data_IF_410864500110
#
_entry.id   IF_410864500110
#
_cell.length_a   1.000
_cell.length_b   1.000
_cell.length_c   1.000
_cell.angle_alpha   90.00
_cell.angle_beta   90.00
_cell.angle_gamma   90.00
#
_symmetry.space_group_name_H-M   'P 1'
#
loop_
_entity.id
_entity.type
_entity.pdbx_description
1 polymer ?
#
# COMPACT_ATOMS: atom_id res chain seq x y z
N UNK A 1 -16.25 -13.61 -15.35
CA UNK A 1 -18.11 -13.55 -15.02
C UNK A 1 -17.94 -14.10 -13.30
N UNK A 2 -18.96 -13.61 -12.76
CA UNK A 2 -19.50 -14.29 -11.10
C UNK A 2 -19.74 -15.81 -11.26
N UNK A 3 -20.11 -16.12 -9.95
CA UNK A 3 -20.63 -17.28 -9.96
C UNK A 3 -22.60 -17.59 -10.61
N UNK A 4 -22.79 -16.60 -9.80
CA UNK A 4 -24.49 -16.33 -10.64
C UNK A 4 -24.36 -16.52 -12.27
N UNK A 5 -23.42 -16.08 -12.97
CA UNK A 5 -23.61 -15.60 -14.40
C UNK A 5 -24.03 -17.30 -15.06
N UNK A 6 -23.58 -18.26 -14.56
CA UNK A 6 -24.14 -19.77 -15.32
C UNK A 6 -25.51 -20.43 -14.83
N UNK A 7 -25.71 -19.90 -13.82
CA UNK A 7 -27.50 -20.01 -13.31
C UNK A 7 -28.65 -21.18 -14.39
N UNK A 8 -28.44 -20.35 -15.63
CA UNK A 8 -29.53 -20.53 -16.73
C UNK A 8 -28.82 -20.95 -18.03
N UNK A 9 -27.22 -20.13 -18.58
CA UNK A 9 -26.42 -20.72 -19.21
C UNK A 9 -24.85 -21.19 -19.20
N UNK A 10 -24.56 -21.92 -19.95
CA UNK A 10 -23.11 -22.40 -19.74
C UNK A 10 -22.39 -21.30 -19.48
N UNK A 11 -20.96 -21.71 -18.60
CA UNK A 11 -20.15 -20.05 -19.12
C UNK A 11 -19.60 -20.34 -20.31
N UNK A 12 -19.21 -21.49 -21.05
CA UNK A 12 -18.96 -21.50 -22.29
C UNK A 12 -19.93 -21.02 -23.50
N UNK A 13 -21.18 -20.58 -23.02
CA UNK A 13 -22.15 -20.05 -24.08
C UNK A 13 -21.85 -18.66 -23.91
N UNK A 14 -22.49 -18.12 -22.28
CA UNK A 14 -22.13 -17.09 -22.27
C UNK A 14 -20.78 -16.45 -22.65
N UNK A 15 -19.87 -16.79 -22.56
CA UNK A 15 -18.74 -16.06 -23.20
C UNK A 15 -18.57 -16.21 -24.64
N UNK A 16 -18.93 -17.43 -24.87
CA UNK A 16 -19.21 -17.10 -26.74
C UNK A 16 -20.10 -15.76 -26.98
N UNK A 17 -21.16 -15.77 -26.41
CA UNK A 17 -22.28 -14.38 -27.01
C UNK A 17 -21.56 -12.59 -26.63
N UNK A 18 -20.51 -13.16 -25.06
CA UNK A 18 -19.47 -11.80 -24.91
C UNK A 18 -18.52 -11.68 -25.89
N UNK A 19 -17.74 -12.64 -26.36
CA UNK A 19 -16.86 -12.56 -27.47
C UNK A 19 -17.57 -12.05 -29.12
N UNK A 20 -18.91 -12.81 -28.94
CA UNK A 20 -19.54 -12.23 -30.72
C UNK A 20 -20.01 -10.54 -30.47
N UNK A 21 -19.94 -10.42 -29.48
CA UNK A 21 -19.97 -8.67 -29.27
C UNK A 21 -19.11 -7.96 -29.83
N UNK A 22 -19.74 -6.48 -30.89
CA UNK A 22 -18.90 -5.88 -31.58
C UNK A 22 -18.42 -4.65 -30.20
N UNK A 23 -18.93 -4.86 -28.99
CA UNK A 23 -18.39 -3.97 -28.12
C UNK A 23 -17.58 -5.09 -27.62
N UNK A 24 -16.76 -5.86 -27.72
CA UNK A 24 -16.09 -6.78 -26.43
C UNK A 24 -14.73 -6.15 -26.62
N UNK A 25 -13.80 -5.67 -26.31
CA UNK A 25 -12.79 -5.42 -26.26
C UNK A 25 -11.37 -6.72 -25.47
N UNK A 26 -12.12 -7.65 -25.06
CA UNK A 26 -11.38 -8.41 -24.58
C UNK A 26 -10.26 -9.18 -26.16
N UNK A 27 -9.36 -9.56 -25.30
CA UNK A 27 -8.42 -10.86 -26.52
C UNK A 27 -9.27 -12.52 -26.08
N UNK A 28 -9.40 -13.31 -26.96
CA UNK A 28 -9.21 -15.07 -26.70
C UNK A 28 -8.56 -15.46 -25.41
N UNK A 29 -9.90 -15.97 -25.00
CA UNK A 29 -9.53 -16.75 -23.41
C UNK A 29 -8.04 -17.58 -23.78
N UNK A 30 -6.69 -18.07 -23.25
CA UNK A 30 -5.94 -19.62 -24.09
C UNK A 30 -6.49 -20.64 -23.97
N UNK A 31 -6.54 -21.30 -24.26
CA UNK A 31 -7.70 -22.93 -24.23
C UNK A 31 -6.82 -24.04 -23.77
N UNK A 32 -6.04 -23.90 -23.18
CA UNK A 32 -5.31 -24.45 -22.48
C UNK A 32 -4.69 -24.17 -21.00
N UNK A 33 -5.46 -23.11 -20.52
CA UNK A 33 -6.01 -22.59 -18.86
C UNK A 33 -7.21 -23.02 -18.48
N UNK A 34 -7.59 -22.91 -17.37
CA UNK A 34 -8.69 -23.06 -16.96
C UNK A 34 -9.36 -21.83 -16.90
N UNK A 35 -10.79 -21.80 -17.01
CA UNK A 35 -11.76 -20.67 -16.89
C UNK A 35 -11.74 -19.77 -18.47
N UNK A 36 -12.79 -18.76 -18.21
CA UNK A 36 -13.19 -18.50 -19.51
C UNK A 36 -13.38 -16.82 -19.24
N UNK A 37 -12.48 -16.13 -20.47
CA UNK A 37 -12.23 -14.99 -20.47
C UNK A 37 -10.71 -14.12 -19.59
N UNK A 38 -9.83 -15.25 -19.51
CA UNK A 38 -8.75 -14.93 -19.17
C UNK A 38 -8.02 -14.14 -19.97
N UNK A 39 -7.54 -12.54 -20.06
CA UNK A 39 -6.82 -11.96 -20.60
C UNK A 39 -5.90 -10.95 -20.07
N UNK A 40 -4.89 -10.23 -21.00
CA UNK A 40 -4.22 -9.25 -20.54
C UNK A 40 -4.46 -7.76 -21.86
N UNK A 41 -4.77 -6.92 -21.21
CA UNK A 41 -4.99 -5.67 -21.99
C UNK A 41 -4.39 -4.53 -21.87
N UNK A 42 -2.99 -4.69 -22.69
CA UNK A 42 -2.19 -3.76 -22.34
C UNK A 42 -2.92 -2.12 -22.59
N UNK A 43 -2.71 -1.16 -22.15
CA UNK A 43 -3.11 0.46 -22.13
C UNK A 43 -1.89 0.81 -22.98
N UNK A 44 -1.92 1.80 -23.69
CA UNK A 44 -1.09 2.34 -25.20
C UNK A 44 -1.15 3.61 -24.68
N UNK A 45 0.23 4.35 -24.83
CA UNK A 45 0.59 5.56 -25.02
C UNK A 45 -0.11 6.25 -26.38
N UNK A 46 -0.39 7.30 -26.56
CA UNK A 46 -0.96 7.80 -27.87
C UNK A 46 -0.13 8.12 -28.56
N UNK A 47 0.93 7.58 -28.67
CA UNK A 47 2.06 7.61 -29.93
C UNK A 47 1.62 6.82 -31.12
N UNK A 48 0.48 6.72 -31.97
CA UNK A 48 0.15 6.10 -33.14
C UNK A 48 1.01 5.40 -33.93
N UNK A 49 1.70 5.84 -34.15
CA UNK A 49 3.26 5.60 -34.59
C UNK A 49 4.24 4.10 -34.26
N UNK A 50 3.97 4.29 -33.13
CA UNK A 50 5.52 3.49 -32.25
C UNK A 50 4.89 3.22 -31.19
N UNK A 51 3.54 2.47 -30.77
CA UNK A 51 2.53 2.50 -29.27
C UNK A 51 2.97 1.91 -28.51
N UNK A 52 3.43 2.31 -27.38
CA UNK A 52 4.04 1.33 -26.31
C UNK A 52 2.69 1.02 -25.25
N UNK A 53 2.84 -0.01 -24.60
CA UNK A 53 2.31 -0.38 -23.44
C UNK A 53 2.32 0.23 -22.15
N UNK A 54 1.38 1.21 -21.55
CA UNK A 54 1.82 2.04 -20.30
C UNK A 54 1.51 1.42 -18.98
N UNK A 55 0.72 0.66 -19.20
CA UNK A 55 -0.15 0.16 -17.95
C UNK A 55 -0.68 -1.63 -18.55
N UNK A 56 -0.72 -2.67 -18.18
CA UNK A 56 -1.92 -3.81 -18.22
C UNK A 56 -3.22 -4.29 -17.04
N UNK A 57 -3.83 -4.23 -17.57
CA UNK A 57 -5.24 -4.76 -17.23
C UNK A 57 -5.51 -6.02 -17.40
N UNK A 58 -5.03 -7.32 -16.48
CA UNK A 58 -5.27 -8.84 -16.38
C UNK A 58 -6.69 -8.87 -15.95
N UNK A 59 -8.01 -9.51 -16.80
CA UNK A 59 -9.08 -10.17 -16.30
C UNK A 59 -8.52 -11.82 -16.19
N UNK A 60 -9.14 -12.30 -14.84
CA UNK A 60 -8.72 -13.86 -14.39
C UNK A 60 -10.13 -14.10 -14.26
N UNK A 61 -10.41 -15.20 -14.73
CA UNK A 61 -12.25 -15.78 -14.01
C UNK A 61 -11.57 -16.58 -13.12
N UNK A 62 -12.07 -16.10 -12.04
CA UNK A 62 -11.96 -16.81 -10.65
C UNK A 62 -12.86 -18.21 -10.45
N UNK A 63 -13.15 -18.80 -11.58
CA UNK A 63 -14.26 -19.72 -11.48
C UNK A 63 -15.65 -19.15 -10.92
N UNK A 64 -16.25 -20.93 -10.47
CA UNK A 64 -17.51 -20.82 -10.46
C UNK A 64 -17.67 -21.23 -8.49
N UNK A 65 -19.09 -22.39 -8.27
CA UNK A 65 -18.95 -23.29 -7.28
C UNK A 65 -18.25 -24.23 -7.04
N UNK A 66 -17.53 -24.57 -6.19
CA UNK A 66 -16.63 -25.61 -6.06
C UNK A 66 -17.18 -27.19 -6.09
N UNK A 67 -17.22 -27.80 -7.17
CA UNK A 67 -17.98 -29.23 -7.25
C UNK A 67 -17.83 -30.46 -5.90
N UNK A 68 -16.66 -29.59 -5.11
CA UNK A 68 -16.23 -31.01 -4.28
C UNK A 68 -16.18 -29.82 -2.91
N UNK A 69 -17.52 -30.22 -1.98
CA UNK A 69 -18.08 -29.76 -0.69
C UNK A 69 -16.86 -29.67 0.06
N UNK A 70 -16.39 -30.42 0.08
CA UNK A 70 -15.14 -30.68 1.51
C UNK A 70 -14.20 -29.68 0.92
N UNK A 71 -13.71 -29.78 -0.29
CA UNK A 71 -12.73 -28.32 -0.56
C UNK A 71 -13.28 -26.87 0.01
N UNK A 72 -14.40 -26.59 -0.28
CA UNK A 72 -14.90 -25.44 -0.11
C UNK A 72 -16.32 -24.98 -0.53
N UNK A 73 -16.66 -24.05 -0.50
CA UNK A 73 -18.05 -23.71 -1.49
C UNK A 73 -17.62 -22.99 -2.89
N UNK A 74 -16.67 -22.20 -2.98
CA UNK A 74 -16.13 -21.58 -3.95
C UNK A 74 -14.65 -22.27 -4.43
N UNK A 75 -15.00 -22.32 -5.92
CA UNK A 75 -13.10 -23.09 -6.51
C UNK A 75 -12.46 -21.70 -6.78
N UNK A 76 -11.15 -21.65 -6.64
CA UNK A 76 -9.97 -21.03 -6.96
C UNK A 76 -9.17 -20.27 -8.30
N UNK A 77 -8.67 -19.00 -8.03
CA UNK A 77 -7.70 -19.44 -9.53
C UNK A 77 -7.00 -20.61 -9.44
N UNK A 78 -7.27 -21.03 -10.58
CA UNK A 78 -5.89 -22.29 -10.73
C UNK A 78 -4.59 -22.24 -11.22
N UNK A 79 -3.75 -23.23 -10.93
CA UNK A 79 -1.92 -23.19 -11.21
C UNK A 79 -1.77 -23.05 -12.47
N UNK A 80 -2.23 -23.21 -13.67
CA UNK A 80 -2.60 -23.01 -15.20
C UNK A 80 -3.00 -21.61 -15.05
N UNK A 81 -3.84 -20.61 -14.55
CA UNK A 81 -3.69 -19.48 -14.87
C UNK A 81 -2.91 -18.42 -14.13
N UNK A 82 -2.75 -19.30 -12.81
CA UNK A 82 -1.23 -18.59 -12.29
C UNK A 82 -0.10 -18.76 -13.16
N UNK A 83 0.27 -19.61 -13.97
CA UNK A 83 1.48 -19.75 -14.53
C UNK A 83 1.18 -18.82 -15.54
N UNK A 84 -0.25 -18.88 -16.58
CA UNK A 84 -0.07 -18.09 -17.43
C UNK A 84 -0.29 -16.48 -17.22
N UNK A 85 -0.26 -15.73 -15.99
CA UNK A 85 -0.03 -14.40 -15.70
C UNK A 85 1.33 -14.44 -15.54
N UNK A 86 1.81 -15.19 -14.72
CA UNK A 86 3.15 -15.37 -14.51
C UNK A 86 3.90 -15.33 -15.84
N UNK A 87 3.97 -15.68 -16.83
CA UNK A 87 4.50 -15.98 -17.83
C UNK A 87 4.15 -14.77 -18.87
N UNK A 88 2.84 -14.09 -18.71
CA UNK A 88 2.39 -12.64 -19.27
C UNK A 88 3.00 -11.66 -19.15
N UNK A 89 3.29 -11.55 -17.82
CA UNK A 89 3.60 -10.74 -16.95
C UNK A 89 5.09 -10.17 -17.09
N UNK A 90 6.17 -11.33 -17.11
CA UNK A 90 7.41 -11.34 -17.87
C UNK A 90 7.32 -11.08 -18.75
N UNK A 91 6.73 -11.45 -19.91
CA UNK A 91 6.47 -11.39 -21.64
C UNK A 91 6.60 -9.64 -21.45
N UNK A 92 5.71 -8.90 -20.99
CA UNK A 92 5.77 -7.19 -20.81
C UNK A 92 6.53 -6.55 -20.37
N UNK A 93 7.11 -7.50 -19.07
CA UNK A 93 8.30 -6.81 -18.10
C UNK A 93 9.69 -6.59 -19.30
N UNK A 94 9.67 -7.88 -20.35
CA UNK A 94 10.96 -7.76 -21.16
C UNK A 94 11.04 -6.91 -22.36
N UNK A 95 9.17 -7.02 -22.63
CA UNK A 95 9.36 -5.94 -23.88
C UNK A 95 9.53 -4.45 -23.12
N UNK A 96 9.27 -4.05 -21.51
CA UNK A 96 9.11 -2.61 -21.28
C UNK A 96 10.85 -2.85 -20.47
N UNK A 97 12.06 -3.15 -21.25
CA UNK A 97 13.38 -2.97 -20.70
C UNK A 97 13.87 -3.63 -19.57
N UNK A 98 13.14 -4.60 -19.11
CA UNK A 98 12.81 -5.49 -17.91
C UNK A 98 12.85 -4.68 -16.71
N UNK A 99 11.48 -3.68 -16.81
CA UNK A 99 11.01 -2.87 -16.10
C UNK A 99 9.47 -3.54 -15.95
N UNK A 100 8.66 -3.90 -14.87
CA UNK A 100 7.45 -3.94 -14.77
C UNK A 100 6.43 -3.17 -15.51
N UNK A 101 5.34 -3.60 -15.95
CA UNK A 101 4.38 -2.20 -16.23
C UNK A 101 3.51 -2.29 -15.03
N UNK A 102 2.95 -0.90 -14.56
CA UNK A 102 1.86 -0.97 -13.63
C UNK A 102 0.33 -1.40 -14.18
N UNK A 103 0.05 -2.67 -13.60
CA UNK A 103 -0.81 -3.22 -13.60
C UNK A 103 -2.01 -3.16 -12.79
N UNK A 104 -3.29 -3.22 -13.54
CA UNK A 104 -4.38 -4.07 -12.61
C UNK A 104 -4.82 -5.43 -12.62
N UNK A 105 -5.51 -6.13 -11.66
CA UNK A 105 -5.98 -7.30 -11.86
C UNK A 105 -7.66 -7.51 -11.57
N UNK A 106 -7.99 -7.91 -12.19
CA UNK A 106 -10.00 -7.90 -11.97
C UNK A 106 -10.34 -9.71 -12.44
N UNK A 107 -11.07 -9.70 -11.35
CA UNK A 107 -11.66 -11.20 -11.22
C UNK A 107 -13.06 -11.03 -10.21
N UNK A 108 -14.43 -12.12 -10.02
CA UNK A 108 -15.41 -12.08 -8.71
C UNK A 108 -14.81 -12.51 -7.46
N UNK A 109 -14.82 -13.94 -7.54
CA UNK A 109 -14.05 -13.76 -6.34
C UNK A 109 -12.81 -13.50 -5.39
N UNK A 110 -13.36 -13.34 -4.53
CA UNK A 110 -11.62 -12.51 -3.47
C UNK A 110 -10.73 -13.32 -3.02
N UNK A 111 -9.67 -13.13 -2.93
CA UNK A 111 -8.00 -13.82 -2.38
C UNK A 111 -8.39 -13.93 -1.11
N UNK A 112 -8.23 -15.20 -0.62
CA UNK A 112 -8.28 -14.83 1.56
C UNK A 112 -7.47 -13.77 1.74
N UNK A 113 -6.35 -13.38 1.53
CA UNK A 113 -5.54 -11.99 1.65
C UNK A 113 -6.29 -11.12 2.01
N UNK A 114 -7.49 -10.77 1.96
CA UNK A 114 -8.26 -9.95 1.82
C UNK A 114 -8.98 -9.41 3.46
N UNK A 115 -9.03 -11.00 3.76
CA UNK A 115 -8.96 -10.51 5.65
C UNK A 115 -7.99 -10.22 5.92
N UNK A 116 -7.11 -9.90 5.62
CA UNK A 116 -5.74 -9.49 6.32
C UNK A 116 -5.95 -7.95 6.43
N UNK A 117 -6.48 -7.71 5.48
CA UNK A 117 -6.93 -6.02 5.07
C UNK A 117 -8.16 -5.66 5.57
N UNK A 118 -9.28 -6.51 6.24
CA UNK A 118 -10.19 -6.02 7.15
C UNK A 118 -9.77 -6.24 8.74
N UNK A 119 -8.95 -7.19 9.23
CA UNK A 119 -8.35 -7.41 10.81
C UNK A 119 -7.29 -6.66 10.71
N UNK A 120 -6.80 -5.94 10.01
CA UNK A 120 -5.98 -4.45 10.53
C UNK A 120 -6.72 -3.76 10.67
N UNK A 121 -7.92 -3.29 10.01
CA UNK A 121 -8.94 -2.48 10.22
C UNK A 121 -8.11 -1.20 9.42
N UNK A 122 -7.43 -0.65 8.93
CA UNK A 122 -6.49 0.23 7.88
C UNK A 122 -7.29 0.15 6.31
N UNK A 123 -8.19 0.81 6.32
CA UNK A 123 -8.89 0.19 4.60
C UNK A 123 -9.95 1.46 4.69
N UNK A 124 -9.90 2.56 3.48
CA UNK A 124 -11.15 2.74 3.02
C UNK A 124 -12.47 1.76 2.68
N UNK A 125 -13.52 2.48 2.96
CA UNK A 125 -15.46 1.88 2.11
C UNK A 125 -15.88 1.16 3.51
N UNK A 126 -16.65 0.23 3.09
CA UNK A 126 -17.80 0.06 3.52
C UNK A 126 -17.55 -2.05 3.76
N UNK A 127 -17.73 -2.42 4.68
CA UNK A 127 -17.92 -3.54 5.21
C UNK A 127 -18.63 -3.95 5.80
N UNK A 128 -20.12 -4.56 4.97
CA UNK A 128 -21.37 -4.43 6.02
C UNK A 128 -21.67 -5.99 5.94
N UNK A 129 -20.92 -6.96 5.21
CA UNK A 129 -21.30 -7.96 4.99
C UNK A 129 -20.60 -9.22 5.77
N UNK A 130 -21.65 -9.78 6.26
CA UNK A 130 -21.26 -11.55 6.76
C UNK A 130 -19.99 -11.75 7.18
N UNK A 131 -19.50 -11.58 5.71
CA UNK A 131 -17.80 -11.88 5.79
C UNK A 131 -17.67 -12.07 4.51
N UNK A 132 -15.86 -12.14 3.94
CA UNK A 132 -15.50 -12.10 3.05
C UNK A 132 -15.88 -14.18 2.59
N UNK A 133 -16.01 -13.47 1.65
CA UNK A 133 -16.50 -15.23 0.51
C UNK A 133 -15.71 -15.67 -0.10
N UNK A 134 -14.41 -15.71 0.08
CA UNK A 134 -13.23 -16.43 -0.58
C UNK A 134 -13.08 -17.64 -0.95
N UNK A 135 -12.90 -18.39 -1.54
CA UNK A 135 -11.91 -19.53 -2.46
C UNK A 135 -11.27 -20.13 -0.65
N UNK A 136 -11.37 -21.47 0.08
CA UNK A 136 -11.27 -22.15 1.15
C UNK A 136 -9.83 -22.26 0.98
N UNK A 137 -9.46 -22.60 -0.34
CA UNK A 137 -7.84 -23.14 -1.08
C UNK A 137 -7.12 -22.11 -1.12
N UNK A 138 -5.91 -21.60 -1.12
CA UNK A 138 -4.77 -20.31 -1.60
C UNK A 138 -4.07 -20.90 -2.30
N UNK A 139 -4.38 -20.84 -3.41
CA UNK A 139 -3.54 -21.24 -4.52
C UNK A 139 -2.24 -20.72 -4.63
N UNK A 140 -1.83 -19.62 -3.97
CA UNK A 140 -0.76 -18.84 -4.44
C UNK A 140 -0.11 -17.72 -5.29
N UNK A 141 -1.59 -17.27 -5.89
CA UNK A 141 -2.23 -16.44 -6.53
C UNK A 141 -1.65 -14.66 -5.68
N UNK A 142 -1.67 -14.55 -4.53
CA UNK A 142 -1.72 -13.53 -4.32
C UNK A 142 0.11 -13.17 -4.31
N UNK A 143 1.46 -14.64 -3.52
CA UNK A 143 2.15 -15.00 -3.17
C UNK A 143 2.97 -14.38 -5.73
N UNK A 144 1.94 -14.70 -6.22
CA UNK A 144 2.72 -14.71 -7.75
C UNK A 144 2.42 -13.26 -7.87
N UNK A 145 1.64 -12.49 -7.67
CA UNK A 145 1.50 -10.91 -7.08
C UNK A 145 2.72 -10.40 -7.11
N UNK A 146 3.15 -10.54 -5.93
CA UNK A 146 4.20 -10.35 -4.74
C UNK A 146 5.48 -10.20 -5.58
N UNK A 147 5.71 -11.60 -6.00
CA UNK A 147 7.14 -11.77 -6.94
C UNK A 147 6.64 -10.96 -8.45
N UNK A 148 6.21 -11.03 -8.67
CA UNK A 148 6.20 -9.97 -10.36
C UNK A 148 6.10 -8.60 -10.33
N UNK A 149 5.40 -7.71 -8.93
CA UNK A 149 5.46 -6.83 -8.98
C UNK A 149 5.30 -5.87 -9.91
N UNK A 150 4.30 -6.14 -10.66
CA UNK A 150 3.77 -5.56 -11.60
C UNK A 150 2.08 -5.48 -10.72
N UNK A 151 1.17 -6.03 -10.71
CA UNK A 151 -0.11 -5.50 -10.11
C UNK A 151 0.23 -4.56 -9.18
N UNK A 152 -0.49 -3.60 -9.10
CA UNK A 152 -0.42 -2.65 -7.83
C UNK A 152 -1.59 -2.50 -7.36
N UNK A 153 -3.34 -3.10 -7.77
CA UNK A 153 -4.21 -3.23 -7.10
C UNK A 153 -4.98 -4.45 -7.88
N UNK A 154 -5.66 -5.11 -6.86
CA UNK A 154 -6.52 -6.35 -7.60
C UNK A 154 -8.12 -5.70 -6.97
N UNK A 155 -9.09 -5.88 -7.78
CA UNK A 155 -10.62 -5.60 -7.61
C UNK A 155 -11.09 -6.63 -8.22
N UNK A 156 -12.42 -7.15 -7.06
CA UNK A 156 -13.07 -7.84 -6.75
C UNK A 156 -14.68 -7.50 -6.84
N UNK A 157 -15.35 -8.36 -6.81
CA UNK A 157 -17.24 -8.33 -6.51
C UNK A 157 -17.51 -9.37 -5.49
N UNK A 158 -18.46 -9.87 -6.25
CA UNK A 158 -18.77 -11.35 -4.82
C UNK A 158 -19.59 -10.22 -4.38
N UNK A 159 -18.99 -10.08 -2.68
CA UNK A 159 -19.54 -9.87 -1.92
C UNK A 159 -20.09 -8.62 -1.70
N UNK A 160 -21.62 -8.30 -2.02
CA UNK A 160 -22.73 -7.06 -2.87
C UNK A 160 -22.67 -5.84 -1.43
N UNK A 161 -22.06 -6.78 -0.57
CA UNK A 161 -22.34 -5.02 0.63
C UNK A 161 -21.24 -4.97 1.37
N UNK A 162 -19.90 -4.99 0.49
CA UNK A 162 -18.72 -5.19 0.85
C UNK A 162 -17.72 -3.87 -0.35
N UNK A 163 -17.12 -2.65 -0.60
CA UNK A 163 -16.80 -1.43 -1.35
C UNK A 163 -15.17 -1.32 -0.79
N UNK A 164 -14.72 -1.93 0.40
CA UNK A 164 -13.92 -1.37 1.01
C UNK A 164 -12.27 -1.63 -0.22
N UNK A 165 -11.26 -1.24 0.57
CA UNK A 165 -10.01 -1.01 -0.43
C UNK A 165 -8.73 -0.95 0.77
N UNK A 166 -8.10 -1.40 0.69
CA UNK A 166 -6.53 -1.32 1.03
C UNK A 166 -5.51 -2.05 0.77
N UNK A 167 -4.22 -1.77 1.77
CA UNK A 167 -2.99 -1.80 1.45
C UNK A 167 -2.82 -3.99 2.12
N UNK A 168 -2.44 -4.68 1.09
CA UNK A 168 -1.56 -5.89 1.80
C UNK A 168 -0.34 -6.04 0.98
N UNK A 169 1.02 -5.69 1.70
CA UNK A 169 2.27 -5.76 1.49
C UNK A 169 2.51 -4.76 -0.15
N UNK A 170 2.15 -4.12 -0.12
CA UNK A 170 2.24 -2.63 -0.77
C UNK A 170 1.02 -3.51 -2.31
N UNK A 171 0.39 -4.05 -1.99
CA UNK A 171 -1.14 -4.27 -3.46
C UNK A 171 -1.99 -3.97 -2.33
N UNK A 172 -2.70 -2.75 -3.48
CA UNK A 172 -4.38 -2.78 -2.98
C UNK A 172 -4.92 -3.67 -3.33
N UNK A 173 -5.93 -3.95 -2.22
CA UNK A 173 -6.89 -4.92 -2.68
C UNK A 173 -8.41 -4.41 -2.06
N UNK A 174 -9.23 -4.06 -3.47
CA UNK A 174 -10.18 -3.57 -2.85
C UNK A 174 -11.88 -4.39 -3.99
N UNK A 175 -12.76 -3.75 -2.65
CA UNK A 175 -13.66 -4.50 -3.74
C UNK A 175 -14.26 -3.39 -4.88
N UNK A 176 -15.18 -4.04 -5.77
CA UNK A 176 -15.97 -2.93 -6.74
C UNK A 176 -17.45 -2.19 -6.15
N UNK A 177 -17.95 -1.54 -6.31
CA UNK A 177 -19.52 -1.72 -5.94
C UNK A 177 -20.64 -2.45 -6.83
N UNK A 178 -21.38 -2.91 -5.85
CA UNK A 178 -22.81 -2.94 -6.72
C UNK A 178 -23.05 -2.10 -7.08
N UNK A 179 -23.70 -2.25 -8.34
CA UNK A 179 -24.44 -1.56 -9.73
C UNK A 179 -25.51 -1.95 -9.64
N UNK A 180 -26.34 -3.11 -9.81
CA UNK A 180 -27.39 -3.43 -9.96
C UNK A 180 -28.88 -2.76 -8.81
N UNK A 181 -29.59 -2.59 -9.02
CA UNK A 181 -30.68 -2.15 -7.99
C UNK A 181 -31.40 -3.31 -7.64
N UNK A 182 -31.20 -4.35 -7.80
CA UNK A 182 -32.37 -5.48 -7.92
C UNK A 182 -31.49 -6.42 -7.01
N UNK A 183 -29.90 -6.17 -6.57
CA UNK A 183 -29.05 -6.42 -5.68
C UNK A 183 -29.29 -6.70 -4.75
N UNK A 184 -29.30 -7.74 -3.65
CA UNK A 184 -29.04 -7.37 -2.22
C UNK A 184 -28.43 -6.55 -1.52
N UNK A 185 -28.68 -6.36 -0.11
CA UNK A 185 -28.05 -5.29 0.81
C UNK A 185 -28.17 -3.67 0.78
N UNK A 186 -27.80 -3.26 1.40
CA UNK A 186 -28.22 -1.90 1.30
C UNK A 186 -27.04 -1.02 1.14
N UNK A 187 -26.39 -1.01 0.53
CA UNK A 187 -25.43 -0.57 -0.63
C UNK A 187 -26.32 0.21 -1.71
N UNK A 188 -26.36 1.65 -2.09
CA UNK A 188 -26.68 2.16 -2.83
C UNK A 188 -25.79 2.04 -4.27
N UNK A 189 -26.35 1.61 -4.75
CA UNK A 189 -25.98 0.98 -6.37
C UNK A 189 -25.08 2.18 -7.14
N UNK A 190 -23.52 1.83 -7.41
CA UNK A 190 -22.38 2.95 -7.73
C UNK A 190 -21.65 1.76 -8.85
N UNK A 191 -20.30 2.47 -8.59
CA UNK A 191 -19.16 1.79 -9.68
C UNK A 191 -17.73 2.12 -8.79
N UNK A 192 -16.69 1.68 -8.43
CA UNK A 192 -15.53 1.73 -8.41
C UNK A 192 -14.87 2.74 -9.39
N UNK A 193 -14.06 3.65 -9.19
CA UNK A 193 -13.75 4.38 -10.66
C UNK A 193 -11.95 4.52 -9.74
N UNK A 194 -11.25 4.12 -11.27
CA UNK A 194 -9.43 3.91 -10.94
C UNK A 194 -9.59 4.86 -11.51
N UNK A 195 -8.73 6.01 -11.56
CA UNK A 195 -7.84 6.48 -12.16
C UNK A 195 -6.35 6.18 -12.14
N UNK A 196 -5.74 5.75 -13.64
CA UNK A 196 -4.48 5.13 -13.46
C UNK A 196 -3.56 6.45 -14.06
N UNK A 197 -2.02 6.50 -13.36
CA UNK A 197 -1.34 7.85 -13.85
C UNK A 197 -0.09 6.99 -14.83
N UNK A 198 -0.09 7.59 -15.87
CA UNK A 198 0.83 7.19 -17.01
C UNK A 198 2.27 7.05 -16.16
N UNK A 199 3.33 6.23 -16.68
CA UNK A 199 4.71 6.07 -16.22
C UNK A 199 5.03 5.82 -14.84
N UNK A 200 3.85 5.82 -13.74
CA UNK A 200 3.48 5.82 -12.20
C UNK A 200 3.40 4.16 -11.95
N UNK A 201 3.83 4.16 -10.89
CA UNK A 201 3.25 2.93 -10.13
C UNK A 201 2.09 3.38 -9.18
N UNK A 202 1.07 4.31 -9.94
CA UNK A 202 0.22 4.96 -9.27
C UNK A 202 -1.37 5.12 -9.65
N UNK A 203 -2.05 4.74 -8.75
CA UNK A 203 -3.55 5.28 -8.96
C UNK A 203 -4.06 5.66 -7.85
N UNK A 204 -5.28 6.56 -8.45
CA UNK A 204 -6.47 7.01 -7.48
C UNK A 204 -7.47 6.45 -7.41
N UNK A 205 -8.63 5.83 -6.56
CA UNK A 205 -9.55 5.36 -6.56
C UNK A 205 -11.16 5.89 -5.27
N UNK A 206 -12.15 5.92 -6.20
CA UNK A 206 -13.27 6.28 -5.32
C UNK A 206 -14.53 5.83 -6.10
N UNK A 207 -15.61 5.45 -5.30
CA UNK A 207 -17.07 5.33 -5.36
C UNK A 207 -17.92 6.09 -5.98
N UNK A 208 -18.32 6.15 -6.92
CA UNK A 208 -19.11 7.05 -8.05
C UNK A 208 -20.85 6.46 -7.46
N UNK A 209 -21.35 7.35 -6.91
CA UNK A 209 -23.24 6.29 -7.00
C UNK A 209 -23.82 7.75 -7.66
N UNK A 210 -25.47 7.84 -7.37
CA UNK A 210 -25.62 8.73 -8.26
C UNK A 210 -26.36 10.18 -6.60
N UNK A 211 -25.37 10.22 -6.10
CA UNK A 211 -25.70 10.82 -4.91
C UNK A 211 -24.23 11.47 -4.94
N UNK A 212 -22.99 11.28 -5.66
CA UNK A 212 -21.98 12.26 -5.69
C UNK A 212 -20.64 11.17 -5.55
N UNK A 213 -19.24 12.01 -5.27
CA UNK A 213 -17.65 10.74 -5.42
C UNK A 213 -18.18 10.55 -3.55
N UNK A 214 -17.47 9.40 -2.99
CA UNK A 214 -17.23 9.26 -1.93
C UNK A 214 -15.73 8.20 -1.69
N UNK A 215 -15.42 8.12 -0.91
CA UNK A 215 -14.46 6.42 -0.21
C UNK A 215 -13.38 6.72 -1.29
N UNK A 216 -12.43 8.37 -0.94
CA UNK A 216 -11.17 8.34 -1.87
C UNK A 216 -10.05 7.94 -1.18
N UNK A 217 -9.12 6.86 -1.86
CA UNK A 217 -8.14 5.96 -1.70
C UNK A 217 -6.90 6.50 -2.54
N UNK A 218 -5.67 6.56 -2.46
CA UNK A 218 -4.77 6.87 -2.73
C UNK A 218 -3.74 5.73 -2.47
N UNK A 219 -3.05 4.99 -3.96
CA UNK A 219 -2.35 4.11 -3.98
C UNK A 219 -0.58 5.11 -4.61
N UNK A 220 0.12 4.68 -4.03
CA UNK A 220 0.70 3.78 -3.40
C UNK A 220 0.69 4.22 -1.73
N UNK A 221 -0.09 5.22 -1.20
CA UNK A 221 0.39 5.94 -0.12
C UNK A 221 -0.47 5.13 1.44
N UNK A 222 -1.50 4.50 0.45
CA UNK A 222 -3.04 3.57 1.42
C UNK A 222 -4.14 4.64 2.07
N UNK A 223 -3.58 5.88 1.76
CA UNK A 223 -4.23 7.27 2.77
C UNK A 223 -5.33 7.29 1.86
N UNK A 224 -6.36 8.19 2.47
CA UNK A 224 -7.90 7.87 1.73
C UNK A 224 -8.25 9.27 2.88
N UNK A 225 -9.80 9.23 2.20
CA UNK A 225 -10.71 10.67 2.37
C UNK A 225 -11.13 10.21 4.17
N UNK A 226 -11.55 8.98 4.78
CA UNK A 226 -10.94 8.74 5.51
C UNK A 226 -10.48 9.09 7.09
N UNK A 227 -9.13 8.99 6.60
CA UNK A 227 -8.12 9.77 7.44
C UNK A 227 -8.01 11.42 7.02
N UNK A 228 -8.58 12.13 6.50
CA UNK A 228 -8.37 13.60 6.09
C UNK A 228 -9.65 13.83 7.01
N UNK A 229 -11.08 13.06 6.85
CA UNK A 229 -11.82 13.02 8.48
C UNK A 229 -11.45 13.00 8.98
N UNK A 230 -10.82 11.68 10.04
CA UNK A 230 -10.57 11.69 11.43
C UNK A 230 -9.18 11.98 11.86
N UNK A 231 -8.36 12.41 11.35
CA UNK A 231 -6.98 12.89 12.05
C UNK A 231 -7.25 14.59 11.79
N UNK A 232 -7.19 14.94 13.05
CA UNK A 232 -7.33 16.39 13.34
C UNK A 232 -6.09 17.19 12.63
N UNK A 233 -5.84 17.99 11.86
CA UNK A 233 -5.34 18.89 11.42
C UNK A 233 -4.04 19.48 12.58
N UNK A 234 -2.79 19.02 12.76
CA UNK A 234 -1.45 19.90 13.82
C UNK A 234 -1.15 21.12 12.94
N UNK A 235 -1.86 22.28 13.86
CA UNK A 235 -0.73 23.66 13.25
C UNK A 235 0.45 23.51 13.35
N UNK A 236 1.09 24.22 12.13
CA UNK A 236 2.69 24.65 11.99
C UNK A 236 3.05 25.43 13.28
N UNK A 237 4.02 25.18 13.52
CA UNK A 237 4.90 26.22 14.74
C UNK A 237 5.46 27.18 13.91
N UNK A 238 5.20 28.14 15.26
CA UNK A 238 6.14 29.46 14.57
C UNK A 238 7.70 29.21 15.31
N UNK A 239 8.63 29.21 14.19
CA UNK A 239 9.88 28.52 14.58
C UNK A 239 10.41 29.72 13.28
N UNK A 240 11.93 30.05 14.36
CA UNK A 240 12.99 30.76 12.87
C UNK A 240 14.35 29.40 13.26
N UNK A 241 14.36 28.67 11.70
CA UNK A 241 15.36 28.42 11.61
C UNK A 241 16.66 28.55 11.68
N UNK A 242 17.64 28.13 12.31
CA UNK A 242 19.02 28.60 12.07
C UNK A 242 19.90 27.97 10.85
N UNK A 243 19.92 26.73 10.95
CA UNK A 243 20.32 25.83 9.84
C UNK A 243 19.79 24.89 9.40
N UNK A 244 19.99 24.03 8.73
CA UNK A 244 19.76 22.41 8.57
C UNK A 244 20.36 21.40 9.49
N UNK A 245 19.32 20.22 9.61
CA UNK A 245 20.29 19.33 10.86
C UNK A 245 19.26 18.76 11.19
N UNK A 246 19.83 18.09 12.11
CA UNK A 246 18.88 17.14 12.73
C UNK A 246 20.16 17.12 14.15
N UNK A 247 19.72 17.83 15.51
CA UNK A 247 20.46 17.50 16.67
C UNK A 247 20.32 16.23 17.47
N UNK A 248 21.43 15.54 17.78
CA UNK A 248 21.47 14.34 18.51
C UNK A 248 22.15 14.16 20.09
N UNK A 249 21.56 13.15 20.87
CA UNK A 249 21.94 13.07 22.02
C UNK A 249 22.58 11.30 21.94
N UNK A 250 23.57 11.04 22.08
CA UNK A 250 23.93 9.48 22.13
C UNK A 250 24.28 8.96 23.34
N UNK A 251 23.13 8.02 24.03
CA UNK A 251 23.77 7.22 24.53
C UNK A 251 24.27 5.67 24.57
N UNK A 252 25.43 5.50 25.69
CA UNK A 252 25.18 4.02 25.85
C UNK A 252 25.13 2.89 27.08
N UNK A 253 24.55 1.86 26.88
CA UNK A 253 24.14 0.81 28.21
C UNK A 253 22.90 0.41 27.66
N UNK A 254 22.93 -1.14 28.24
CA UNK A 254 21.97 -2.01 27.88
C UNK A 254 20.25 -1.42 27.83
N UNK A 255 19.62 -1.54 27.12
CA UNK A 255 18.31 -0.76 26.53
C UNK A 255 17.18 -2.02 26.03
N UNK A 256 16.01 -2.16 26.53
CA UNK A 256 14.92 -3.09 25.73
C UNK A 256 14.11 -2.64 25.51
N UNK A 257 13.69 -1.15 25.50
CA UNK A 257 13.05 -0.18 24.79
C UNK A 257 13.24 1.38 25.08
N UNK A 258 12.58 2.28 23.79
CA UNK A 258 13.04 3.81 24.06
C UNK A 258 13.16 4.49 25.29
N UNK A 259 12.16 4.15 26.16
CA UNK A 259 12.25 4.76 27.26
C UNK A 259 12.89 4.51 27.87
N UNK A 260 14.23 3.57 27.71
CA UNK A 260 15.71 3.64 28.48
C UNK A 260 16.56 4.18 28.60
N UNK A 261 16.70 4.97 27.00
CA UNK A 261 17.53 6.06 26.56
C UNK A 261 17.91 6.78 27.50
N UNK A 262 17.24 7.79 28.00
CA UNK A 262 17.85 8.39 28.92
C UNK A 262 17.88 8.17 29.96
N UNK A 263 17.44 6.97 30.87
CA UNK A 263 18.93 6.48 31.82
C UNK A 263 19.79 5.69 31.51
N UNK A 264 20.44 5.43 30.34
CA UNK A 264 21.44 5.15 30.16
C UNK A 264 22.39 6.40 30.18
N UNK A 265 24.08 6.01 30.01
CA UNK A 265 24.87 6.90 29.80
C UNK A 265 25.19 8.13 28.46
N UNK A 266 24.85 9.27 28.60
CA UNK A 266 24.91 10.24 27.20
C UNK A 266 26.44 10.13 27.43
N UNK A 267 26.91 9.89 25.86
CA UNK A 267 28.74 10.26 25.87
C UNK A 267 28.46 11.36 25.00
N UNK A 268 28.06 11.82 23.72
CA UNK A 268 27.78 12.38 22.93
C UNK A 268 27.12 13.44 22.45
N UNK A 269 26.69 14.76 21.94
CA UNK A 269 26.05 15.25 21.56
C UNK A 269 26.18 16.39 20.42
N UNK A 270 25.60 16.32 19.46
CA UNK A 270 25.56 16.96 18.35
C UNK A 270 24.65 17.56 17.41
N UNK A 271 24.94 18.31 16.27
CA UNK A 271 24.11 18.03 15.57
C UNK A 271 24.84 17.39 14.00
N UNK A 272 23.70 16.79 13.23
CA UNK A 272 24.48 15.72 11.76
C UNK A 272 23.42 16.14 10.64
N UNK A 273 23.47 16.06 9.97
CA UNK A 273 22.48 16.10 8.36
C UNK A 273 21.46 15.47 8.14
N UNK A 274 21.36 14.47 8.67
CA UNK A 274 19.83 13.67 9.14
C UNK A 274 19.96 12.82 10.22
N UNK A 275 19.49 11.60 10.38
CA UNK A 275 19.31 10.70 11.07
C UNK A 275 20.66 9.65 10.89
N UNK A 276 21.88 9.71 10.76
CA UNK A 276 22.42 8.78 11.00
C UNK A 276 23.37 7.61 11.81
N UNK A 277 23.27 6.94 11.53
CA UNK A 277 23.59 5.83 12.57
C UNK A 277 25.12 5.11 11.89
N UNK A 278 26.21 4.70 12.88
CA UNK A 278 26.88 3.73 12.35
C UNK A 278 26.71 2.70 12.04
N UNK A 279 25.95 2.50 10.69
CA UNK A 279 25.61 1.24 10.22
C UNK A 279 27.16 -0.05 9.99
N UNK A 280 27.85 0.73 9.96
CA UNK A 280 29.38 -0.35 9.91
C UNK A 280 29.78 -0.66 11.25
N UNK A 281 29.82 -0.12 12.24
CA UNK A 281 29.90 -0.14 13.68
C UNK A 281 29.67 -1.31 14.18
N UNK A 282 30.49 -2.22 14.93
CA UNK A 282 30.56 -3.54 15.71
C UNK A 282 30.14 -3.09 17.41
N UNK A 283 29.25 -1.63 17.39
CA UNK A 283 28.98 -1.70 18.38
C UNK A 283 27.19 -2.04 18.87
N UNK A 284 27.00 -3.07 20.22
CA UNK A 284 26.01 -2.89 20.63
C UNK A 284 25.84 -1.77 21.92
N UNK A 285 24.20 -2.00 22.45
CA UNK A 285 23.91 -1.61 23.20
C UNK A 285 24.51 0.11 23.55
N UNK A 286 23.61 0.56 22.56
CA UNK A 286 23.58 2.30 22.26
C UNK A 286 22.08 2.52 22.12
N UNK A 287 22.19 3.82 21.72
CA UNK A 287 20.80 4.94 21.73
C UNK A 287 21.37 5.76 20.98
N UNK A 288 20.28 6.46 20.11
CA UNK A 288 20.11 8.21 20.06
C UNK A 288 18.87 8.95 20.53
N UNK A 289 18.52 9.70 20.72
CA UNK A 289 17.66 10.91 20.64
C UNK A 289 17.86 11.97 19.68
N UNK A 290 17.01 12.05 18.48
CA UNK A 290 17.23 12.96 17.47
C UNK A 290 16.28 13.99 17.80
N UNK A 291 16.55 15.09 17.22
CA UNK A 291 15.53 16.02 17.50
C UNK A 291 15.59 17.12 16.31
N UNK A 292 14.47 17.56 15.93
CA UNK A 292 14.58 18.22 14.23
C UNK A 292 13.29 19.65 14.57
N UNK A 293 13.45 20.08 13.71
CA UNK A 293 11.96 20.23 13.09
C UNK A 293 12.04 20.36 11.58
N UNK A 294 11.00 19.66 11.09
CA UNK A 294 10.40 19.31 9.76
C UNK A 294 9.72 20.39 9.13
N UNK A 295 10.74 21.12 8.19
CA UNK A 295 9.42 21.71 7.22
C UNK A 295 8.76 20.91 5.94
N UNK A 296 7.28 20.81 6.54
CA UNK A 296 6.41 20.40 5.86
C UNK A 296 5.46 21.47 4.54
N UNK A 297 5.74 20.77 3.45
CA UNK A 297 5.61 21.61 2.04
C UNK A 297 4.11 21.90 2.13
N UNK A 298 3.20 20.81 2.42
CA UNK A 298 1.76 21.18 1.82
C UNK A 298 0.75 20.87 3.21
N UNK A 299 -0.38 21.35 3.48
CA UNK A 299 -1.35 20.84 4.20
C UNK A 299 -1.43 19.54 3.95
N UNK A 300 -1.66 18.68 5.06
CA UNK A 300 -2.29 17.35 4.34
C UNK A 300 -2.44 15.89 5.16
N UNK A 301 -2.86 15.09 5.24
CA UNK A 301 -2.73 13.64 5.68
C UNK A 301 -0.80 13.66 5.52
N UNK A 302 0.03 12.94 6.15
CA UNK A 302 1.16 12.11 6.04
C UNK A 302 1.69 10.94 6.71
N UNK A 303 1.68 9.95 5.67
CA UNK A 303 1.87 8.73 6.31
C UNK A 303 3.66 8.33 6.48
N UNK A 304 3.82 8.71 8.02
CA UNK A 304 5.34 8.34 8.18
C UNK A 304 5.88 6.81 8.54
N UNK A 305 6.88 6.54 8.36
CA UNK A 305 7.46 5.59 8.98
C UNK A 305 8.70 5.66 9.38
N UNK A 306 9.34 4.52 10.57
CA UNK A 306 10.50 3.91 10.37
C UNK A 306 10.78 2.74 10.20
N UNK A 307 12.10 2.15 9.61
CA UNK A 307 12.79 1.10 9.70
C UNK A 307 13.63 0.80 10.57
N UNK A 308 13.66 0.02 11.57
CA UNK A 308 15.05 0.03 12.46
C UNK A 308 15.16 -1.45 12.86
N UNK A 309 16.38 -1.77 13.07
CA UNK A 309 16.53 -2.30 14.18
C UNK A 309 17.61 -2.05 15.11
N UNK A 310 17.69 -2.37 16.49
CA UNK A 310 16.05 -2.63 17.48
C UNK A 310 14.84 -2.04 17.00
N UNK A 311 14.94 -1.08 18.31
CA UNK A 311 13.10 -0.45 18.45
C UNK A 311 13.52 1.15 18.10
N UNK A 312 12.15 1.59 17.36
CA UNK A 312 12.54 3.33 17.35
C UNK A 312 10.61 3.38 17.35
N UNK A 313 10.99 5.15 17.72
CA UNK A 313 9.64 5.96 18.12
C UNK A 313 9.74 7.03 17.16
N UNK A 314 8.65 7.49 16.72
CA UNK A 314 8.75 8.81 16.00
C UNK A 314 7.41 9.31 17.00
N UNK A 315 7.81 11.38 16.93
CA UNK A 315 7.19 12.27 17.37
C UNK A 315 6.56 13.35 16.80
N UNK A 316 5.95 13.90 16.41
CA UNK A 316 5.62 14.76 15.83
C UNK A 316 4.69 15.64 16.59
N UNK A 317 5.53 17.13 16.93
CA UNK A 317 4.73 18.23 18.05
C UNK A 317 4.41 17.34 19.43
N UNK A 318 5.38 16.45 19.78
CA UNK A 318 5.16 15.65 21.30
C UNK A 318 4.32 14.74 21.11
N UNK A 319 3.39 14.25 19.75
CA UNK A 319 2.51 13.13 19.39
C UNK A 319 3.42 11.61 19.18
N UNK A 320 3.02 11.00 19.80
CA UNK A 320 3.61 9.64 19.42
C UNK A 320 2.70 9.10 18.08
N UNK A 321 3.58 9.05 16.61
CA UNK A 321 2.91 9.01 15.13
C UNK A 321 3.24 7.85 14.92
N UNK A 322 4.68 7.34 15.22
CA UNK A 322 5.20 5.70 14.60
C UNK A 322 5.61 5.11 15.97
N UNK A 323 5.38 3.95 16.20
CA UNK A 323 5.55 3.38 17.24
C UNK A 323 6.06 1.90 16.92
N UNK A 324 7.85 1.25 16.54
CA UNK A 324 8.65 0.41 16.74
C UNK A 324 9.17 0.19 17.36
N UNK A 325 8.82 0.50 19.07
CA UNK A 325 9.75 -0.19 19.58
C UNK A 325 9.86 -1.47 20.00
N UNK A 326 10.57 -1.73 21.24
CA UNK A 326 11.20 -3.11 22.04
C UNK A 326 12.28 -3.89 20.47
N UNK A 327 12.89 -4.84 21.26
CA UNK A 327 14.00 -5.37 20.80
C UNK A 327 13.70 -6.54 19.32
N UNK A 328 13.76 -6.27 18.62
CA UNK A 328 13.90 -7.04 17.00
C UNK A 328 14.37 -6.97 16.13
N UNK A 329 14.56 -7.97 14.91
CA UNK A 329 15.56 -7.79 13.98
C UNK A 329 14.95 -6.72 12.95
N UNK A 330 15.29 -5.83 12.05
CA UNK A 330 14.84 -5.03 11.24
C UNK A 330 13.51 -5.17 10.63
N UNK A 331 12.63 -4.09 10.82
CA UNK A 331 11.26 -4.37 11.07
C UNK A 331 10.86 -2.82 10.45
N UNK A 332 9.42 -2.53 10.20
CA UNK A 332 8.85 -1.49 9.59
C UNK A 332 7.66 -1.31 10.59
N UNK A 333 7.01 -0.23 10.78
CA UNK A 333 6.50 0.37 11.32
C UNK A 333 6.09 1.54 10.70
N UNK A 334 4.53 1.99 10.66
CA UNK A 334 4.09 3.37 10.05
C UNK A 334 2.96 3.81 11.00
N UNK A 335 3.07 4.90 10.89
CA UNK A 335 1.52 6.29 11.63
C UNK A 335 1.13 7.39 10.41
N UNK A 336 0.12 7.43 10.80
CA UNK A 336 -0.81 8.78 10.19
C UNK A 336 -0.78 10.12 11.15
N UNK A 337 -0.72 11.07 10.05
CA UNK A 337 -0.82 11.96 11.01
C UNK A 337 -1.29 13.55 9.66
N UNK A 338 -2.27 14.34 10.20
CA UNK A 338 -2.56 15.38 9.53
C UNK A 338 -1.94 16.86 10.02
N UNK A 339 -0.78 17.29 9.43
CA UNK A 339 -0.14 18.31 9.33
C UNK A 339 0.02 19.96 8.61
N UNK A 340 -1.08 21.04 9.26
CA UNK A 340 -0.48 22.21 8.31
C UNK A 340 0.52 22.16 7.65
N UNK A 341 0.72 23.03 6.57
CA UNK A 341 2.34 23.72 5.92
C UNK A 341 2.52 24.45 6.95
N UNK A 342 4.06 24.01 7.13
CA UNK A 342 5.29 24.91 7.79
C UNK A 342 6.11 23.83 8.56
N UNK A 343 6.33 24.31 10.48
CA UNK A 343 7.18 23.78 10.45
C UNK A 343 6.56 22.82 11.97
N UNK A 344 6.71 21.73 12.08
CA UNK A 344 6.64 20.60 12.66
C UNK A 344 7.71 19.90 13.88
N UNK A 345 7.75 20.21 14.98
CA UNK A 345 8.82 19.65 16.07
C UNK A 345 9.10 18.31 15.78
N UNK A 346 10.09 17.31 15.20
CA UNK A 346 10.08 16.16 15.01
C UNK A 346 11.16 15.43 16.19
N UNK A 347 10.85 14.27 16.83
CA UNK A 347 11.58 13.78 17.92
C UNK A 347 11.78 12.23 17.32
N UNK A 348 12.62 11.63 17.22
CA UNK A 348 12.90 10.16 16.74
C UNK A 348 14.09 9.48 18.11
N UNK A 349 13.47 8.71 19.06
CA UNK A 349 14.24 7.74 20.20
C UNK A 349 14.45 6.49 18.70
N UNK A 350 15.75 5.90 19.09
CA UNK A 350 16.60 4.80 18.35
C UNK A 350 17.26 4.07 19.65
N UNK A 351 17.28 2.54 19.77
CA UNK A 351 18.02 2.14 20.24
C UNK A 351 18.45 0.59 19.40
N UNK A 352 19.98 0.36 19.93
CA UNK A 352 20.76 -0.77 19.38
C UNK A 352 21.05 -1.86 20.55
N UNK A 353 20.66 -2.87 20.61
CA UNK A 353 20.91 -3.90 21.59
C UNK A 353 21.99 -5.04 21.15
N UNK A 354 21.58 -5.82 20.13
CA UNK A 354 22.37 -6.88 19.82
C UNK A 354 22.51 -6.75 18.53
N UNK A 355 23.35 -7.25 17.50
CA UNK A 355 23.72 -7.77 16.56
C UNK A 355 23.43 -6.90 14.98
N UNK A 356 22.27 -6.12 14.95
CA UNK A 356 22.38 -5.74 13.48
C UNK A 356 21.82 -4.37 13.93
N UNK A 357 22.40 -3.39 12.83
CA UNK A 357 21.80 -2.24 13.38
C UNK A 357 21.17 -1.16 11.78
N UNK A 358 20.32 -1.05 11.78
CA UNK A 358 19.31 -0.56 10.93
C UNK A 358 18.36 0.92 11.34
N UNK A 359 18.40 1.94 10.61
CA UNK A 359 17.73 3.37 10.85
C UNK A 359 17.36 3.57 9.47
N UNK A 360 15.97 3.57 9.31
CA UNK A 360 15.79 4.43 8.24
C UNK A 360 14.18 5.20 8.25
N UNK A 361 13.96 6.75 8.07
CA UNK A 361 12.95 7.25 8.46
C UNK A 361 12.35 7.93 7.09
N UNK A 362 11.28 7.87 6.74
CA UNK A 362 10.61 8.82 5.66
C UNK A 362 8.55 9.00 6.05
N UNK A 363 8.68 9.18 5.10
CA UNK A 363 7.21 9.69 5.10
C UNK A 363 5.97 8.99 3.35
N UNK A 364 5.35 9.48 2.93
CA UNK A 364 4.77 9.70 2.05
C UNK A 364 3.41 10.57 2.38
N UNK A 365 3.01 11.23 1.01
CA UNK A 365 1.62 11.93 1.09
C UNK A 365 0.64 10.78 -0.20
N UNK A 366 -0.51 11.46 -0.02
CA UNK A 366 -0.95 10.97 -1.34
C UNK A 366 -0.52 11.58 -2.92
N UNK A 367 0.28 12.67 -2.80
CA UNK A 367 0.51 13.50 -4.48
C UNK A 367 2.61 12.89 -4.01
N UNK A 368 3.31 12.26 -3.13
CA UNK A 368 4.30 12.69 -2.71
C UNK A 368 4.64 11.07 -2.29
N UNK A 369 5.05 10.70 -3.37
CA UNK A 369 6.09 8.77 -2.99
C UNK A 369 6.45 8.44 -2.24
N UNK A 370 6.49 7.18 -1.36
CA UNK A 370 7.30 7.13 -0.69
C UNK A 370 8.99 7.31 -0.27
N UNK A 371 9.45 7.85 0.61
CA UNK A 371 10.73 8.65 0.23
C UNK A 371 11.58 8.56 1.81
N UNK A 372 12.68 8.40 2.04
CA UNK A 372 13.19 8.96 3.37
C UNK A 372 13.33 10.67 3.30
N UNK A 373 12.91 11.18 4.85
CA UNK A 373 13.22 12.71 4.88
C UNK A 373 14.04 13.13 4.11
N UNK A 374 14.01 14.41 3.47
CA UNK A 374 15.06 14.73 2.68
C UNK A 374 15.58 15.75 3.85
N UNK A 375 17.39 15.77 4.19
CA UNK A 375 18.36 17.10 4.98
C UNK A 375 17.53 18.46 4.87
N UNK A 376 17.61 18.70 3.54
CA UNK A 376 16.86 19.92 3.40
C UNK A 376 15.33 20.33 4.14
N UNK A 377 14.51 19.00 4.51
CA UNK A 377 13.43 19.55 5.45
C UNK A 377 13.79 19.76 6.94
N UNK A 378 14.69 19.27 6.99
CA UNK A 378 15.32 19.03 8.18
C UNK A 378 15.93 20.28 9.16
N UNK A 379 15.92 20.92 10.03
CA UNK A 379 16.32 22.68 10.51
C UNK A 379 16.78 22.12 12.27
N UNK A 380 17.71 22.89 12.18
CA UNK A 380 17.70 22.99 14.00
C UNK A 380 17.26 24.52 14.54
N UNK A 381 17.36 24.61 15.60
CA UNK A 381 17.17 25.79 16.68
C UNK A 381 18.26 26.38 17.13
N UNK A 382 19.38 25.61 17.20
CA UNK A 382 20.70 25.94 17.75
C UNK A 382 21.96 25.67 16.15
N UNK A 383 23.00 26.71 17.09
CA UNK A 383 23.81 26.91 15.96
C UNK A 383 24.95 25.51 16.53
N UNK A 384 25.89 25.07 15.90
CA UNK A 384 26.57 24.24 16.22
C UNK A 384 27.93 24.65 16.82
N UNK A 385 28.31 24.90 17.59
CA UNK A 385 29.69 25.28 18.46
C UNK A 385 30.02 23.87 18.00
N UNK A 386 31.52 24.43 17.06
CA UNK A 386 32.36 23.42 16.66
C UNK A 386 33.24 23.10 17.76
N UNK A 387 33.43 21.72 18.42
CA UNK A 387 34.45 21.88 19.45
C UNK A 387 36.05 21.97 18.71
N UNK A 388 36.77 22.83 19.43
CA UNK A 388 37.81 22.73 18.61
C UNK A 388 38.99 21.64 19.16
#
# INVERSE_FOLDING_TARGET
MGNHDAEHFSRDEIYRMLFASKFYSGLPSPKEISGNGNCALPIYDNNTANAKPKAVLYCIDSNDYQPDKDLGEYDWIHFDQIEWYRRTSEAFTLQNNKRPLPSLMFFHIPLVEYHNVLERGDYQGKYEDDGIWSARINSGMFGSLVDKKDVIGVFTGHDHQNDFIGLERKIALGYGRVSGYDAYGALKPGARIIELYEDLFKFDTWIATNEGNCDYFYYPSGLSSKDEEQLKVMPALSFQPIQNGVSYRYYEGNMKQTADIPKATLKEEGVMPNFIIDEEGSKDHFGYIFSAYIKVPESGVYRFYTYSDDGSKLFLDGVEVVNNDGGHSAKRAEGKVNLAAGFHKLELHYFENYMGQALEVGFSTKDITERTIPSAMLWVDKEIKKKK
#
